data_IF_553821380514
#
_entry.id   IF_553821380514
#
_cell.length_a   1.000
_cell.length_b   1.000
_cell.length_c   1.000
_cell.angle_alpha   90.00
_cell.angle_beta   90.00
_cell.angle_gamma   90.00
#
_symmetry.space_group_name_H-M   'P 1'
#
loop_
_entity.id
_entity.type
_entity.pdbx_description
1 polymer ?
#
# COMPACT_ATOMS: atom_id res chain seq x y z
N UNK A 1 27.98 25.77 8.50
CA UNK A 1 27.85 27.59 7.51
C UNK A 1 28.85 27.06 6.70
N UNK A 2 30.39 26.90 7.40
CA UNK A 2 31.69 27.15 6.55
C UNK A 2 31.93 26.34 5.58
N UNK A 3 31.58 25.04 5.53
CA UNK A 3 31.84 24.23 4.80
C UNK A 3 31.09 24.24 2.99
N UNK A 4 30.04 25.02 3.26
CA UNK A 4 29.42 25.30 2.03
C UNK A 4 29.96 26.12 1.20
N UNK A 5 30.57 27.36 2.09
CA UNK A 5 30.92 28.38 1.16
C UNK A 5 32.45 28.35 0.44
N UNK A 6 32.54 27.18 0.75
CA UNK A 6 33.93 26.83 -0.01
C UNK A 6 33.76 26.26 -1.29
N UNK A 7 32.98 25.77 -2.03
CA UNK A 7 32.65 25.42 -3.50
C UNK A 7 32.34 26.70 -3.79
N UNK A 8 32.97 26.66 -5.26
CA UNK A 8 33.19 28.19 -5.78
C UNK A 8 31.65 28.18 -6.88
N UNK A 9 30.68 27.16 -6.20
CA UNK A 9 29.19 27.28 -7.11
C UNK A 9 28.03 28.38 -6.41
N UNK A 10 27.25 28.99 -7.02
CA UNK A 10 26.52 30.37 -6.96
C UNK A 10 25.74 29.67 -5.90
N UNK A 11 25.35 30.25 -5.09
CA UNK A 11 24.47 29.85 -3.63
C UNK A 11 23.29 29.50 -4.09
N UNK A 12 22.68 29.84 -5.15
CA UNK A 12 21.50 29.30 -5.94
C UNK A 12 21.66 27.99 -6.18
N UNK A 13 22.28 27.56 -6.99
CA UNK A 13 22.67 26.17 -7.01
C UNK A 13 22.43 24.74 -5.72
N UNK A 14 23.07 25.79 -4.70
CA UNK A 14 23.38 24.72 -3.87
C UNK A 14 21.48 24.69 -3.18
N UNK A 15 20.85 26.31 -2.97
CA UNK A 15 19.54 25.86 -2.35
C UNK A 15 18.79 25.38 -3.11
N UNK A 16 18.95 24.98 -4.78
CA UNK A 16 18.08 24.22 -5.53
C UNK A 16 18.56 22.23 -5.08
N UNK A 17 20.01 22.38 -4.98
CA UNK A 17 19.74 20.75 -4.64
C UNK A 17 19.38 20.60 -3.70
N UNK A 18 19.44 21.27 -2.14
CA UNK A 18 18.76 21.15 -1.03
C UNK A 18 17.25 20.64 -0.95
N UNK A 19 16.98 21.90 -2.02
CA UNK A 19 15.47 21.63 -2.15
C UNK A 19 14.87 20.23 -2.72
N UNK A 20 15.90 20.06 -4.05
CA UNK A 20 15.70 18.37 -4.63
C UNK A 20 15.74 17.42 -3.51
N UNK A 21 16.53 17.38 -2.89
CA UNK A 21 17.11 16.47 -1.57
C UNK A 21 15.78 16.23 -0.56
N UNK A 22 15.53 17.48 -0.33
CA UNK A 22 14.17 17.47 0.67
C UNK A 22 12.32 16.91 -0.12
N UNK A 23 12.41 17.26 -1.38
CA UNK A 23 11.34 16.85 -2.45
C UNK A 23 11.42 15.69 -2.41
N UNK A 24 12.64 14.54 -2.38
CA UNK A 24 13.06 13.00 -2.67
C UNK A 24 12.70 12.12 -1.77
N UNK A 25 13.02 13.14 -0.34
CA UNK A 25 12.84 12.44 0.93
C UNK A 25 11.42 12.33 1.14
N UNK A 26 10.91 13.44 1.08
CA UNK A 26 9.30 13.59 0.47
C UNK A 26 8.55 12.47 0.07
N UNK A 27 9.01 12.37 -0.95
CA UNK A 27 8.65 11.27 -1.78
C UNK A 27 8.74 9.36 -1.54
N UNK A 28 9.75 9.50 -0.68
CA UNK A 28 10.48 8.24 -0.07
C UNK A 28 9.28 8.23 0.85
N UNK A 29 9.21 8.60 1.97
CA UNK A 29 8.08 8.74 3.09
C UNK A 29 6.61 8.58 2.47
N UNK A 30 6.15 9.66 1.98
CA UNK A 30 5.17 9.71 1.17
C UNK A 30 4.56 8.07 0.49
N UNK A 31 5.76 7.45 -0.18
CA UNK A 31 5.51 6.13 -0.55
C UNK A 31 5.18 5.59 0.48
N UNK A 32 6.26 5.50 1.75
CA UNK A 32 6.25 4.42 3.08
C UNK A 32 5.16 4.39 3.66
N UNK A 33 4.03 5.59 3.71
CA UNK A 33 3.04 5.83 4.01
C UNK A 33 1.72 5.99 3.92
N UNK A 34 2.36 5.72 2.18
CA UNK A 34 0.91 5.15 0.96
C UNK A 34 0.56 3.89 0.94
N UNK A 35 1.54 2.75 1.52
CA UNK A 35 1.81 1.63 1.49
C UNK A 35 0.60 0.69 1.95
N UNK A 36 -0.47 0.73 3.10
CA UNK A 36 -1.34 0.10 3.38
C UNK A 36 -2.50 0.78 2.75
N UNK A 37 -2.57 1.64 2.45
CA UNK A 37 -3.56 2.43 1.11
C UNK A 37 -3.49 1.56 -0.21
N UNK A 38 -2.12 1.30 -0.32
CA UNK A 38 -2.11 0.33 -1.76
C UNK A 38 -2.10 -0.91 -1.73
N UNK A 39 -1.70 -1.50 -0.32
CA UNK A 39 -2.54 -3.06 -0.02
C UNK A 39 -3.92 -3.29 -0.24
N UNK A 40 -4.76 -2.19 0.60
CA UNK A 40 -6.28 -2.28 0.58
C UNK A 40 -6.24 -2.37 -1.07
N UNK A 41 -6.31 -1.46 -1.71
CA UNK A 41 -6.54 -1.05 -3.27
C UNK A 41 -6.28 -2.47 -3.87
N UNK A 42 -5.17 -3.31 -3.65
CA UNK A 42 -4.72 -4.26 -5.09
C UNK A 42 -5.38 -5.39 -4.09
N UNK A 43 -5.71 -5.70 -2.84
CA UNK A 43 -7.06 -6.29 -2.53
C UNK A 43 -8.26 -6.72 -3.27
N UNK A 44 -8.58 -5.42 -3.09
CA UNK A 44 -10.08 -5.19 -3.83
C UNK A 44 -10.20 -5.21 -5.08
N UNK A 45 -8.51 -4.69 -5.85
CA UNK A 45 -8.58 -5.22 -6.95
C UNK A 45 -8.67 -6.76 -7.35
N UNK A 46 -7.99 -7.28 -7.07
CA UNK A 46 -8.25 -9.03 -6.59
C UNK A 46 -9.55 -9.08 -6.48
N UNK A 47 -10.10 -8.79 -5.78
CA UNK A 47 -11.64 -9.52 -5.83
C UNK A 47 -12.26 -8.95 -6.70
N UNK A 48 -12.14 -7.41 -7.43
CA UNK A 48 -12.82 -7.10 -8.23
C UNK A 48 -12.65 -8.21 -9.73
N UNK A 49 -11.07 -8.64 -10.18
CA UNK A 49 -10.69 -9.54 -10.57
C UNK A 49 -11.51 -11.02 -10.75
N UNK A 50 -11.29 -11.50 -9.17
CA UNK A 50 -12.17 -13.03 -9.09
C UNK A 50 -13.56 -12.38 -9.71
N UNK A 51 -14.17 -11.59 -8.96
CA UNK A 51 -15.89 -11.65 -9.91
C UNK A 51 -16.02 -11.22 -11.06
N UNK A 52 -14.80 -11.07 -11.82
CA UNK A 52 -15.22 -10.54 -13.14
C UNK A 52 -15.78 -8.77 -13.16
N UNK A 53 -15.66 -8.39 -12.48
CA UNK A 53 -16.00 -6.72 -12.37
C UNK A 53 -15.41 -5.84 -13.11
N UNK A 54 -13.79 -6.35 -13.46
CA UNK A 54 -13.01 -5.71 -14.31
C UNK A 54 -13.63 -5.48 -15.77
N UNK A 55 -14.53 -6.68 -15.87
CA UNK A 55 -14.88 -6.87 -17.70
C UNK A 55 -15.95 -6.19 -18.22
N UNK A 56 -16.98 -5.54 -17.05
CA UNK A 56 -17.32 -4.54 -17.23
C UNK A 56 -17.24 -3.30 -17.48
N UNK A 57 -16.36 -2.48 -16.28
CA UNK A 57 -15.23 -1.60 -16.72
C UNK A 57 -14.63 -1.28 -17.94
N UNK A 58 -14.09 -2.08 -18.20
CA UNK A 58 -13.00 -2.07 -19.92
C UNK A 58 -14.46 -2.21 -20.60
N UNK A 59 -15.04 -2.30 -20.61
CA UNK A 59 -16.05 -2.35 -21.65
C UNK A 59 -17.35 -1.20 -21.90
N UNK A 60 -17.06 -0.76 -20.76
CA UNK A 60 -17.41 0.92 -20.56
C UNK A 60 -16.34 2.36 -20.99
N UNK A 61 -15.09 1.88 -20.55
CA UNK A 61 -13.97 3.19 -20.32
C UNK A 61 -12.62 2.49 -20.46
N UNK A 62 -12.26 1.68 -21.42
CA UNK A 62 -11.07 0.79 -22.01
C UNK A 62 -9.76 1.78 -21.06
N UNK A 63 -10.00 2.72 -20.49
CA UNK A 63 -8.71 3.45 -19.49
C UNK A 63 -8.61 3.49 -18.29
N UNK A 64 -10.19 2.99 -17.81
CA UNK A 64 -10.64 3.22 -16.26
C UNK A 64 -10.62 1.79 -15.67
N UNK A 65 -9.15 1.06 -14.74
CA UNK A 65 -8.84 0.33 -14.37
C UNK A 65 -9.21 0.49 -13.02
N UNK A 66 -10.04 1.41 -12.34
CA UNK A 66 -10.45 1.87 -11.03
C UNK A 66 -11.62 0.77 -10.69
N UNK A 67 -10.57 0.30 -9.39
CA UNK A 67 -11.36 -0.73 -8.83
C UNK A 67 -12.58 -0.34 -7.55
N UNK A 68 -13.28 -0.74 -7.61
CA UNK A 68 -14.86 -0.45 -7.05
C UNK A 68 -14.33 -1.00 -5.61
N UNK A 69 -13.92 -2.33 -5.34
CA UNK A 69 -13.74 -3.22 -3.83
C UNK A 69 -12.79 -1.96 -3.35
N UNK A 70 -11.58 -1.91 -3.71
CA UNK A 70 -10.55 -1.16 -3.94
C UNK A 70 -10.49 -0.20 -2.78
N UNK A 71 -11.13 0.78 -4.00
CA UNK A 71 -11.97 2.09 -3.51
C UNK A 71 -12.77 1.96 -1.82
N UNK A 72 -13.74 1.48 -1.94
CA UNK A 72 -14.07 1.26 -0.86
C UNK A 72 -13.48 0.50 0.50
N UNK A 73 -12.24 -0.08 -0.11
CA UNK A 73 -11.44 -0.75 1.42
C UNK A 73 -10.43 0.54 1.49
N UNK A 74 -9.99 1.24 1.09
CA UNK A 74 -8.81 2.06 1.03
C UNK A 74 -10.24 3.67 1.62
N UNK A 75 -10.94 3.52 1.95
CA UNK A 75 -11.26 4.63 2.40
C UNK A 75 -12.10 4.14 3.73
N UNK A 76 -12.15 2.78 3.95
CA UNK A 76 -12.60 2.55 5.01
C UNK A 76 -11.24 2.35 5.98
N UNK A 77 -10.48 2.01 5.29
CA UNK A 77 -8.84 2.31 6.03
C UNK A 77 -8.42 4.09 6.60
N UNK A 78 -8.88 4.65 5.43
CA UNK A 78 -8.27 6.47 5.90
C UNK A 78 -9.16 6.94 6.94
N UNK A 79 -10.57 6.03 7.26
CA UNK A 79 -11.57 6.37 8.05
C UNK A 79 -10.90 5.82 9.15
N UNK A 80 -10.40 4.93 9.33
CA UNK A 80 -10.15 3.96 10.64
C UNK A 80 -8.47 4.59 11.12
N UNK A 81 -7.61 4.89 10.25
CA UNK A 81 -6.97 5.99 10.56
C UNK A 81 -7.25 7.61 10.65
N UNK A 82 -8.49 7.85 10.49
CA UNK A 82 -8.51 8.98 11.46
C UNK A 82 -9.16 9.14 12.66
N UNK A 83 -10.35 7.86 13.63
CA UNK A 83 -10.76 7.57 13.86
C UNK A 83 -9.85 7.33 14.92
N UNK A 84 -9.01 5.98 14.88
CA UNK A 84 -8.01 5.42 15.39
C UNK A 84 -6.67 6.28 16.29
N UNK A 85 -6.58 7.70 15.63
CA UNK A 85 -5.85 8.80 15.61
C UNK A 85 -4.11 8.41 15.39
N UNK A 86 -4.18 7.18 13.71
CA UNK A 86 -3.31 6.61 13.11
C UNK A 86 -2.40 7.47 12.14
N UNK A 87 -3.57 8.67 11.73
CA UNK A 87 -3.16 9.81 11.24
C UNK A 87 -2.41 10.86 12.15
N UNK A 88 -1.96 11.33 12.92
CA UNK A 88 -1.50 11.86 13.63
C UNK A 88 0.02 11.02 13.82
N UNK A 89 -0.30 9.63 14.12
CA UNK A 89 1.12 9.15 14.21
C UNK A 89 2.09 9.33 12.97
N UNK A 90 1.34 9.44 11.61
CA UNK A 90 2.05 9.58 10.60
C UNK A 90 2.85 11.15 10.22
N UNK A 91 2.15 11.77 10.67
CA UNK A 91 2.16 13.09 10.93
C UNK A 91 3.70 13.46 12.25
N UNK A 92 3.60 12.70 12.98
CA UNK A 92 4.79 12.56 14.38
C UNK A 92 6.08 11.81 13.59
N UNK A 93 6.10 10.86 12.47
CA UNK A 93 7.01 10.25 12.25
C UNK A 93 7.55 11.18 10.80
N UNK A 94 7.18 12.34 10.31
CA UNK A 94 7.19 12.94 9.59
C UNK A 94 8.27 14.03 10.14
N UNK A 95 7.77 14.38 11.25
CA UNK A 95 8.18 15.56 12.37
C UNK A 95 9.77 14.75 12.52
N UNK A 96 9.85 13.60 12.73
CA UNK A 96 10.90 12.65 13.73
C UNK A 96 11.65 12.48 12.43
N UNK A 97 11.68 12.73 11.51
CA UNK A 97 11.91 12.49 9.53
C UNK A 97 13.32 14.04 9.65
N UNK A 98 12.79 14.62 10.15
CA UNK A 98 13.21 16.17 9.85
C UNK A 98 14.69 16.11 11.26
N UNK A 99 14.59 15.60 12.22
CA UNK A 99 15.08 15.62 12.94
C UNK A 99 16.61 14.20 13.28
N UNK A 100 16.48 13.45 12.43
CA UNK A 100 17.10 12.18 11.73
C UNK A 100 17.83 12.61 10.41
N UNK A 101 17.30 13.70 9.77
CA UNK A 101 17.90 14.08 8.81
C UNK A 101 17.58 16.05 8.87
N UNK A 102 18.78 16.70 8.95
CA UNK A 102 18.74 17.52 8.97
C UNK A 102 18.28 18.24 7.83
N UNK A 103 17.97 19.63 7.21
CA UNK A 103 17.59 20.19 5.70
C UNK A 103 19.18 20.30 5.62
N UNK A 104 20.18 20.77 6.28
CA UNK A 104 21.16 21.33 5.91
C UNK A 104 21.90 20.31 5.82
N UNK A 105 22.10 19.03 5.81
CA UNK A 105 22.89 17.89 5.99
C UNK A 105 22.88 17.53 4.77
N UNK A 106 24.07 16.64 3.79
CA UNK A 106 24.24 16.08 3.28
C UNK A 106 23.05 14.51 2.95
N UNK A 107 22.90 14.20 1.46
CA UNK A 107 22.12 13.21 1.61
C UNK A 107 22.44 11.83 1.81
N UNK A 108 21.92 11.10 2.91
CA UNK A 108 22.84 9.60 3.39
C UNK A 108 23.32 9.05 1.70
N UNK A 109 24.12 8.14 2.66
CA UNK A 109 24.86 7.78 1.26
C UNK A 109 24.10 6.21 1.36
N UNK A 110 22.98 6.06 -0.12
CA UNK A 110 22.68 4.93 -0.60
C UNK A 110 23.69 4.29 -0.69
N UNK A 111 23.34 2.65 0.83
CA UNK A 111 24.30 1.60 0.44
C UNK A 111 23.48 0.90 -0.46
N UNK A 112 24.21 -0.11 -1.55
CA UNK A 112 24.07 -0.76 -2.68
C UNK A 112 23.24 -2.20 -1.77
N UNK A 113 22.79 -2.08 -0.83
CA UNK A 113 21.66 -3.51 -0.88
C UNK A 113 20.25 -2.42 -0.61
N UNK A 114 20.15 -1.30 -1.12
CA UNK A 114 18.74 -0.39 -1.28
C UNK A 114 17.68 -1.18 -2.50
N UNK A 115 18.07 -1.91 -3.25
CA UNK A 115 16.95 -2.31 -3.95
C UNK A 115 16.91 -3.81 -4.08
N UNK A 116 17.74 -4.66 -3.06
CA UNK A 116 16.87 -5.93 -1.85
C UNK A 116 15.65 -5.08 -1.49
N UNK A 117 15.90 -3.98 -0.66
CA UNK A 117 14.34 -3.55 0.08
C UNK A 117 13.44 -2.96 -0.38
N UNK A 118 13.27 -2.81 -1.43
CA UNK A 118 12.31 -2.04 -2.54
C UNK A 118 11.77 -3.49 -2.93
N UNK A 119 12.40 -4.77 -3.28
CA UNK A 119 11.97 -5.80 -3.71
C UNK A 119 11.22 -6.47 -2.07
N UNK A 120 11.45 -6.25 -1.28
CA UNK A 120 11.10 -6.97 -0.19
C UNK A 120 9.83 -6.18 -0.12
N UNK A 121 10.14 -4.98 0.37
CA UNK A 121 8.77 -3.73 0.37
C UNK A 121 7.98 -4.02 -0.41
N UNK A 122 7.80 -4.47 -2.13
CA UNK A 122 6.83 -4.65 -3.05
C UNK A 122 6.52 -6.08 -2.63
N UNK A 123 7.07 -7.11 -1.87
CA UNK A 123 6.93 -8.46 -1.67
C UNK A 123 5.64 -8.64 -0.21
N UNK A 124 6.15 -7.62 0.69
CA UNK A 124 5.44 -7.35 1.74
C UNK A 124 4.14 -7.00 1.33
N UNK A 125 3.82 -5.76 0.01
CA UNK A 125 2.79 -4.76 -0.04
C UNK A 125 2.01 -5.77 -0.91
N UNK A 126 2.53 -7.11 -1.75
CA UNK A 126 1.30 -8.20 -2.38
C UNK A 126 1.23 -9.11 -1.04
N UNK A 127 1.97 -9.72 -0.40
CA UNK A 127 1.72 -10.10 0.70
C UNK A 127 0.25 -9.74 1.66
N UNK A 128 0.20 -8.47 1.67
CA UNK A 128 -0.85 -8.02 2.47
C UNK A 128 -1.96 -8.00 1.95
N UNK A 129 -1.80 -7.49 0.13
CA UNK A 129 -2.87 -7.34 -0.80
C UNK A 129 -3.70 -8.41 -0.76
N UNK A 130 -2.71 -10.06 -1.02
CA UNK A 130 -3.07 -11.55 -0.52
C UNK A 130 -3.78 -11.96 1.06
N UNK A 131 -3.42 -11.60 1.87
CA UNK A 131 -4.17 -12.13 3.01
C UNK A 131 -5.09 -11.33 3.20
N UNK A 132 -5.53 -10.28 2.98
CA UNK A 132 -6.36 -9.20 3.02
C UNK A 132 -7.91 -10.34 2.02
N UNK A 133 -7.08 -10.10 1.08
CA UNK A 133 -8.11 -10.69 0.04
C UNK A 133 -8.70 -12.20 0.59
N UNK A 134 -7.50 -12.91 0.90
CA UNK A 134 -7.87 -14.65 1.01
C UNK A 134 -9.33 -14.94 1.56
N UNK A 135 -9.75 -14.34 2.69
CA UNK A 135 -11.12 -15.25 3.12
C UNK A 135 -12.24 -14.84 2.52
N UNK A 136 -12.19 -13.87 1.39
CA UNK A 136 -13.30 -13.66 0.42
C UNK A 136 -12.73 -14.33 -0.75
N UNK A 137 -11.63 -14.09 -1.29
CA UNK A 137 -11.48 -15.51 -2.52
C UNK A 137 -11.44 -16.63 -2.14
N UNK A 138 -11.30 -16.96 -0.88
CA UNK A 138 -11.90 -18.76 -0.71
C UNK A 138 -13.29 -18.89 -0.68
N UNK A 139 -14.30 -18.00 0.02
CA UNK A 139 -15.87 -17.74 -0.21
C UNK A 139 -16.03 -17.85 -1.66
N UNK A 140 -15.57 -16.83 -2.84
CA UNK A 140 -16.02 -17.05 -4.26
C UNK A 140 -15.12 -18.39 -5.03
N UNK A 141 -14.17 -18.39 -4.72
CA UNK A 141 -13.85 -20.02 -4.98
C UNK A 141 -14.79 -21.40 -4.61
N UNK A 142 -15.13 -20.97 -3.22
CA UNK A 142 -16.04 -21.90 -3.01
C UNK A 142 -17.38 -21.85 -3.69
N UNK A 143 -17.62 -20.85 -4.10
CA UNK A 143 -19.28 -20.55 -5.39
C UNK A 143 -18.66 -21.06 -6.65
N UNK A 144 -17.31 -20.82 -7.19
CA UNK A 144 -16.64 -21.23 -8.41
C UNK A 144 -17.81 -23.32 -8.09
N UNK A 145 -16.97 -23.61 -7.27
CA UNK A 145 -17.39 -25.11 -7.18
C UNK A 145 -18.64 -25.55 -7.17
N UNK A 146 -19.64 -24.47 -6.26
CA UNK A 146 -20.62 -24.59 -6.70
C UNK A 146 -21.46 -24.62 -7.78
N UNK A 147 -21.08 -23.69 -8.56
CA UNK A 147 -21.70 -23.34 -9.80
C UNK A 147 -21.27 -24.15 -10.72
N UNK A 148 -19.98 -24.81 -10.63
CA UNK A 148 -19.57 -25.96 -11.58
C UNK A 148 -20.61 -26.79 -11.05
N UNK A 149 -20.46 -27.49 -10.36
CA UNK A 149 -21.76 -28.80 -9.88
C UNK A 149 -22.96 -28.27 -10.43
N UNK A 150 -23.67 -27.49 -10.20
CA UNK A 150 -24.93 -26.57 -10.80
C UNK A 150 -24.96 -26.69 -12.48
N UNK A 151 -23.70 -26.97 -13.25
CA UNK A 151 -23.88 -26.91 -14.60
C UNK A 151 -24.24 -28.01 -15.09
N UNK A 152 -24.03 -29.05 -14.13
CA UNK A 152 -24.34 -30.58 -14.47
C UNK A 152 -25.96 -30.28 -14.50
N UNK A 153 -26.63 -29.84 -13.83
CA UNK A 153 -27.96 -29.89 -13.08
C UNK A 153 -28.88 -29.46 -14.27
N UNK A 154 -28.33 -27.95 -14.28
CA UNK A 154 -29.14 -27.12 -15.17
C UNK A 154 -28.04 -26.47 -16.80
N UNK A 155 -27.92 -27.40 -17.45
CA UNK A 155 -27.29 -27.37 -18.85
C UNK A 155 -27.76 -25.89 -19.31
N UNK A 156 -29.02 -25.46 -19.88
CA UNK A 156 -29.20 -24.62 -20.05
C UNK A 156 -28.87 -23.26 -19.81
N UNK A 157 -28.67 -23.21 -18.96
CA UNK A 157 -28.45 -21.91 -18.10
C UNK A 157 -27.19 -20.97 -18.60
N UNK A 158 -26.71 -19.99 -18.73
CA UNK A 158 -26.00 -19.36 -19.14
C UNK A 158 -24.79 -19.10 -17.62
N UNK A 159 -23.93 -19.97 -17.08
CA UNK A 159 -23.39 -20.37 -16.14
C UNK A 159 -22.50 -19.57 -15.74
N UNK A 160 -21.57 -18.90 -16.88
CA UNK A 160 -21.16 -17.26 -17.20
C UNK A 160 -21.41 -16.36 -16.29
N UNK A 161 -22.79 -16.19 -17.11
CA UNK A 161 -23.44 -14.52 -16.42
C UNK A 161 -23.94 -14.60 -15.25
N UNK A 162 -24.39 -15.86 -14.81
CA UNK A 162 -24.31 -16.29 -13.19
C UNK A 162 -23.65 -15.90 -12.27
N UNK A 163 -22.52 -16.50 -13.00
CA UNK A 163 -21.08 -16.71 -12.04
C UNK A 163 -20.79 -15.33 -11.46
N UNK A 164 -20.90 -14.09 -12.50
CA UNK A 164 -20.44 -12.79 -11.89
C UNK A 164 -21.33 -12.28 -11.08
N UNK A 165 -22.59 -12.66 -10.95
CA UNK A 165 -23.76 -12.44 -10.29
C UNK A 165 -24.08 -12.61 -8.93
N UNK A 166 -23.62 -14.21 -8.88
CA UNK A 166 -23.46 -14.58 -8.04
C UNK A 166 -22.34 -14.44 -7.12
N UNK A 167 -21.27 -14.52 -7.35
CA UNK A 167 -20.16 -14.07 -6.69
C UNK A 167 -19.86 -12.56 -6.08
N UNK A 168 -20.63 -11.77 -7.24
CA UNK A 168 -21.21 -10.63 -6.58
C UNK A 168 -21.56 -10.09 -5.10
N UNK A 169 -22.93 -11.45 -5.75
CA UNK A 169 -23.52 -11.56 -4.16
C UNK A 169 -22.84 -12.00 -2.96
N UNK A 170 -22.13 -13.27 -3.38
CA UNK A 170 -21.45 -13.70 -2.12
C UNK A 170 -20.69 -12.44 -1.35
N UNK A 171 -19.50 -11.87 -2.23
CA UNK A 171 -18.95 -10.88 -1.70
C UNK A 171 -19.83 -9.70 -0.73
N UNK A 172 -20.67 -9.32 -1.21
CA UNK A 172 -21.74 -8.06 -0.96
C UNK A 172 -22.37 -9.04 0.51
N UNK A 173 -22.28 -9.89 0.62
CA UNK A 173 -23.44 -10.51 1.88
C UNK A 173 -22.33 -10.52 2.91
N UNK A 174 -20.94 -11.43 2.43
CA UNK A 174 -20.10 -11.60 3.39
C UNK A 174 -19.26 -10.38 3.96
N UNK A 175 -19.17 -9.16 3.21
CA UNK A 175 -18.48 -8.07 3.27
C UNK A 175 -18.82 -7.39 4.86
N UNK A 176 -20.25 -7.36 5.69
CA UNK A 176 -20.02 -6.86 6.72
C UNK A 176 -19.72 -7.32 7.82
N UNK A 177 -19.65 -8.91 7.53
CA UNK A 177 -18.93 -9.87 8.44
C UNK A 177 -17.08 -9.54 8.49
N UNK A 178 -17.00 -9.30 7.52
CA UNK A 178 -15.45 -9.65 7.13
C UNK A 178 -14.68 -8.33 7.22
N UNK A 179 -15.86 -7.08 8.17
CA UNK A 179 -15.41 -5.84 8.35
C UNK A 179 -14.73 -5.95 9.97
N UNK A 180 -15.06 -6.64 10.48
CA UNK A 180 -14.38 -6.92 11.91
C UNK A 180 -13.49 -7.47 12.29
N UNK A 181 -12.93 -8.30 11.03
CA UNK A 181 -11.59 -8.68 10.67
C UNK A 181 -10.59 -7.77 9.93
N UNK A 182 -10.86 -7.16 8.99
CA UNK A 182 -11.15 -6.19 8.84
C UNK A 182 -9.95 -5.30 9.78
N UNK A 183 -10.60 -4.98 10.50
CA UNK A 183 -10.49 -3.96 11.68
C UNK A 183 -8.73 -4.45 12.31
N UNK A 184 -8.91 -5.63 12.70
CA UNK A 184 -7.48 -5.78 12.81
C UNK A 184 -6.17 -6.00 11.86
N UNK A 185 -6.58 -6.17 10.43
CA UNK A 185 -5.43 -6.42 9.37
C UNK A 185 -5.43 -4.95 9.32
N UNK A 186 -5.87 -3.59 9.53
CA UNK A 186 -5.74 -2.33 9.21
C UNK A 186 -5.12 -2.11 10.27
N UNK A 187 -5.28 -2.10 11.96
CA UNK A 187 -4.28 -1.94 12.93
C UNK A 187 -2.83 -2.52 12.50
N UNK A 188 -2.70 -3.77 12.26
CA UNK A 188 -1.11 -4.56 11.85
C UNK A 188 -0.16 -3.41 10.92
N UNK A 189 -1.90 -2.88 9.79
CA UNK A 189 -0.43 -2.27 8.80
C UNK A 189 -0.48 -1.25 9.55
N UNK A 190 -1.01 -0.29 9.56
CA UNK A 190 -1.11 1.28 10.60
C UNK A 190 0.78 1.07 11.65
N UNK A 191 0.59 -0.27 12.28
CA UNK A 191 1.28 -0.49 13.42
C UNK A 191 3.02 -0.40 12.49
N UNK A 192 2.86 -1.18 11.02
CA UNK A 192 3.79 -1.52 10.17
C UNK A 192 4.57 -0.23 9.58
N UNK A 193 3.54 0.91 9.52
CA UNK A 193 4.41 2.43 8.95
C UNK A 193 4.56 3.26 10.49
N UNK A 194 3.91 3.12 11.67
CA UNK A 194 4.64 3.50 12.72
C UNK A 194 5.96 2.95 12.99
N UNK A 195 6.29 1.42 12.80
CA UNK A 195 7.79 0.93 13.43
C UNK A 195 8.51 1.28 11.84
N UNK A 196 8.11 1.48 11.22
CA UNK A 196 9.70 1.75 10.21
C UNK A 196 9.91 3.33 10.23
N UNK A 197 9.01 4.58 10.53
CA UNK A 197 9.86 5.30 10.26
C UNK A 197 10.92 5.50 11.92
N UNK A 198 10.55 5.06 12.90
CA UNK A 198 12.17 4.68 14.06
C UNK A 198 12.98 4.07 13.46
N UNK A 199 12.51 2.65 12.66
CA UNK A 199 13.61 1.71 11.89
C UNK A 199 15.08 2.87 11.22
N UNK A 200 14.46 3.54 10.69
CA UNK A 200 15.46 4.17 9.54
C UNK A 200 16.44 5.21 10.11
N UNK A 201 15.90 5.30 11.23
CA UNK A 201 17.71 5.46 12.49
C UNK A 201 18.79 4.53 12.40
N UNK A 202 18.24 2.63 12.66
CA UNK A 202 18.89 2.10 12.90
C UNK A 202 19.54 1.28 11.56
N UNK A 203 19.31 1.82 10.40
CA UNK A 203 19.94 1.59 8.91
C UNK A 203 20.88 2.61 8.74
N UNK A 204 20.87 3.65 9.42
CA UNK A 204 21.71 4.90 9.45
C UNK A 204 23.18 4.80 10.39
N UNK A 205 22.61 3.96 11.37
CA UNK A 205 23.67 3.83 12.29
C UNK A 205 25.33 2.97 11.81
N UNK A 206 24.89 1.71 11.03
CA UNK A 206 25.72 0.78 10.52
C UNK A 206 26.63 1.21 9.57
N UNK A 207 26.70 2.73 8.95
CA UNK A 207 27.60 3.48 8.44
C UNK A 207 28.23 4.17 9.18
N UNK A 208 28.48 4.40 10.37
CA UNK A 208 29.31 5.43 11.62
C UNK A 208 30.57 4.28 12.26
N UNK A 209 29.83 2.74 12.12
CA UNK A 209 30.67 1.72 13.44
C UNK A 209 32.23 1.31 12.71
N UNK A 210 32.51 2.09 11.73
CA UNK A 210 34.16 1.84 10.94
C UNK A 210 34.62 2.74 10.69
N UNK A 211 35.25 3.80 11.84
CA UNK A 211 36.79 4.79 11.21
C UNK A 211 37.24 4.14 12.67
N UNK A 212 38.44 3.62 12.42
CA UNK A 212 39.71 3.58 13.68
C UNK A 212 39.99 5.26 13.93
#
# INVERSE_FOLDING_TARGET
>A
LADIQTSGLPGALVLLALLLKEALIGIVIGLVVSFPIFAMQMAGGVLDMQRGAMMATEATDPGNEATLTGGFLSMILITYMMVSGAFLAVIDGVMQSLSIWPPLAALPTLSTGSLGEIFAFLDRLMQAAILIAAPLLIAMVATEIALAITTRFAPTLNVFVLALAVKSLVLFLIMPLYMGLLGDQAGNLVEVIANIVPQMHLFLDAGGAHRP
#
